data_IF_479788743760
#
_entry.id   IF_479788743760
#
_cell.length_a   1.000
_cell.length_b   1.000
_cell.length_c   1.000
_cell.angle_alpha   90.00
_cell.angle_beta   90.00
_cell.angle_gamma   90.00
#
_symmetry.space_group_name_H-M   'P 1'
#
loop_
_entity.id
_entity.type
_entity.pdbx_description
1 polymer ?
#
# COMPACT_ATOMS: atom_id res chain seq x y z
N UNK A 1 -53.63 86.24 -135.77
CA UNK A 1 -54.58 85.50 -136.25
C UNK A 1 -54.36 84.34 -137.61
N UNK A 2 -54.47 83.31 -137.38
CA UNK A 2 -54.64 82.32 -136.56
C UNK A 2 -54.02 80.87 -136.60
N UNK A 3 -53.92 79.83 -136.07
CA UNK A 3 -54.10 78.79 -135.72
C UNK A 3 -53.75 77.68 -137.15
N UNK A 4 -53.52 76.22 -136.03
CA UNK A 4 -52.50 74.93 -135.36
C UNK A 4 -52.12 73.74 -136.08
N UNK A 5 -52.18 73.00 -135.14
CA UNK A 5 -51.56 71.89 -135.09
C UNK A 5 -50.85 70.81 -136.15
N UNK A 6 -50.32 69.66 -136.01
CA UNK A 6 -50.71 68.65 -134.97
C UNK A 6 -49.54 67.59 -134.26
N UNK A 7 -49.22 67.01 -133.49
CA UNK A 7 -49.15 66.13 -132.82
C UNK A 7 -47.44 65.33 -132.90
N UNK A 8 -46.83 64.51 -132.21
CA UNK A 8 -46.09 63.43 -131.68
C UNK A 8 -45.74 62.39 -132.84
N UNK A 9 -44.58 61.66 -132.52
CA UNK A 9 -43.90 60.83 -131.24
C UNK A 9 -42.11 61.06 -131.09
N UNK A 10 -42.15 60.33 -130.27
CA UNK A 10 -40.52 60.20 -129.62
C UNK A 10 -39.44 59.98 -130.73
N UNK A 11 -38.13 59.48 -130.44
CA UNK A 11 -36.99 59.16 -130.81
C UNK A 11 -36.43 59.35 -132.04
N UNK A 12 -35.71 60.24 -132.21
CA UNK A 12 -34.52 60.46 -133.61
C UNK A 12 -33.19 61.42 -133.21
N UNK A 13 -32.37 60.83 -133.10
CA UNK A 13 -30.60 61.61 -133.13
C UNK A 13 -30.55 63.32 -131.80
N UNK A 14 -29.61 62.97 -131.17
CA UNK A 14 -28.20 62.73 -131.41
C UNK A 14 -27.28 62.59 -132.68
N UNK A 15 -27.94 64.04 -133.03
CA UNK A 15 -26.96 64.59 -133.98
C UNK A 15 -26.84 66.07 -133.93
N UNK A 16 -26.10 66.63 -133.73
CA UNK A 16 -25.15 68.08 -133.67
C UNK A 16 -24.29 68.52 -132.37
N UNK A 17 -23.84 67.30 -132.25
CA UNK A 17 -22.45 67.23 -131.42
C UNK A 17 -20.91 66.92 -132.60
N UNK A 18 -20.10 67.81 -132.27
CA UNK A 18 -18.99 67.88 -133.01
C UNK A 18 -18.18 67.30 -133.26
N UNK A 19 -17.42 66.57 -134.15
CA UNK A 19 -17.14 65.20 -134.77
C UNK A 19 -15.05 65.28 -134.24
N UNK A 20 -14.70 66.17 -133.38
CA UNK A 20 -13.60 65.50 -132.65
C UNK A 20 -13.96 65.22 -130.97
N UNK A 21 -14.64 64.97 -130.23
CA UNK A 21 -14.69 64.82 -129.38
C UNK A 21 -15.63 62.99 -129.44
N UNK A 22 -16.44 62.92 -130.44
CA UNK A 22 -16.60 61.22 -130.49
C UNK A 22 -15.15 60.32 -130.58
N UNK A 23 -13.83 60.53 -130.84
CA UNK A 23 -12.96 59.51 -131.21
C UNK A 23 -12.13 59.24 -130.00
N UNK A 24 -12.41 60.08 -129.08
CA UNK A 24 -12.05 59.25 -127.76
C UNK A 24 -12.82 58.84 -127.49
N UNK A 25 -14.24 59.47 -127.33
CA UNK A 25 -14.94 58.41 -126.03
C UNK A 25 -15.87 57.41 -126.77
N UNK A 26 -15.60 57.05 -128.24
CA UNK A 26 -15.77 55.78 -129.07
C UNK A 26 -14.34 54.63 -128.95
N UNK A 27 -13.46 55.35 -128.71
CA UNK A 27 -12.58 53.96 -127.88
C UNK A 27 -12.34 53.56 -126.34
N UNK A 28 -13.79 54.06 -126.37
CA UNK A 28 -13.37 53.41 -124.54
C UNK A 28 -15.40 53.47 -124.67
N UNK A 29 -15.69 52.20 -125.34
CA UNK A 29 -16.61 52.16 -125.47
C UNK A 29 -17.72 51.36 -124.82
N UNK A 30 -17.50 51.80 -123.41
CA UNK A 30 -17.87 50.97 -122.20
C UNK A 30 -16.88 51.36 -121.16
N UNK A 31 -17.84 51.67 -119.41
CA UNK A 31 -17.30 51.74 -118.24
C UNK A 31 -16.65 50.52 -118.16
N UNK A 32 -15.46 50.05 -118.02
CA UNK A 32 -14.80 48.67 -118.03
C UNK A 32 -15.90 48.27 -116.54
N UNK A 33 -16.17 47.01 -116.67
CA UNK A 33 -16.44 45.57 -115.18
C UNK A 33 -15.49 46.39 -114.07
N UNK A 34 -15.64 46.69 -112.72
CA UNK A 34 -15.09 46.44 -111.64
C UNK A 34 -14.01 45.20 -111.56
N UNK A 35 -12.58 46.20 -110.91
CA UNK A 35 -11.31 45.07 -111.07
C UNK A 35 -10.58 44.96 -112.25
N UNK A 36 -11.16 45.72 -113.87
CA UNK A 36 -10.24 45.97 -114.79
C UNK A 36 -9.49 47.13 -114.65
N UNK A 37 -7.98 47.11 -115.22
CA UNK A 37 -7.31 48.55 -115.55
C UNK A 37 -7.59 48.54 -116.71
N UNK A 38 -7.44 50.20 -116.92
CA UNK A 38 -7.39 50.52 -118.25
C UNK A 38 -5.89 50.99 -118.74
N UNK A 39 -5.33 49.55 -120.07
CA UNK A 39 -3.85 49.55 -120.06
C UNK A 39 -4.13 50.16 -121.91
N UNK A 40 -3.32 49.92 -122.63
CA UNK A 40 -2.91 50.31 -123.95
C UNK A 40 -3.01 48.98 -124.23
N UNK A 41 -3.27 48.82 -125.73
CA UNK A 41 -3.88 47.50 -126.11
C UNK A 41 -2.63 46.84 -126.96
N UNK A 42 -2.23 45.83 -127.04
CA UNK A 42 -1.13 45.07 -127.43
C UNK A 42 -0.62 45.63 -128.71
N UNK A 43 -0.88 46.15 -129.42
CA UNK A 43 -0.81 47.02 -131.05
C UNK A 43 -0.40 48.32 -130.80
N UNK A 44 -0.29 49.07 -129.47
CA UNK A 44 -0.56 50.40 -129.24
C UNK A 44 -1.35 51.44 -129.94
N UNK A 45 -2.36 51.10 -130.72
CA UNK A 45 -3.27 51.71 -131.20
C UNK A 45 -4.38 52.29 -130.88
N UNK A 46 -4.90 51.68 -129.56
CA UNK A 46 -5.77 52.30 -128.77
C UNK A 46 -5.74 52.24 -126.79
N UNK A 47 -6.78 52.19 -126.20
CA UNK A 47 -6.78 51.86 -125.12
C UNK A 47 -8.04 50.64 -124.95
N UNK A 48 -7.81 49.62 -124.03
CA UNK A 48 -8.82 48.62 -123.51
C UNK A 48 -9.05 48.28 -121.97
N UNK A 49 -9.77 47.65 -121.47
CA UNK A 49 -10.32 47.39 -119.92
C UNK A 49 -9.11 45.79 -119.80
N UNK A 50 -8.03 45.58 -119.09
CA UNK A 50 -8.00 44.60 -118.76
C UNK A 50 -7.79 43.99 -117.76
N UNK A 51 -8.82 42.73 -117.63
CA UNK A 51 -8.93 41.88 -116.29
C UNK A 51 -7.67 41.61 -115.98
N UNK A 52 -6.85 42.04 -114.96
CA UNK A 52 -5.83 41.79 -114.24
C UNK A 52 -5.94 40.12 -113.98
N UNK A 53 -5.84 39.20 -114.22
CA UNK A 53 -5.98 37.97 -113.32
C UNK A 53 -4.85 37.57 -112.54
N UNK A 54 -5.16 37.89 -111.01
CA UNK A 54 -4.25 37.08 -110.27
C UNK A 54 -4.82 37.70 -108.59
N UNK A 55 -5.53 36.73 -108.15
CA UNK A 55 -5.87 37.11 -106.42
C UNK A 55 -5.15 36.46 -105.81
N UNK A 56 -4.40 37.27 -105.11
CA UNK A 56 -3.95 37.40 -103.89
C UNK A 56 -2.11 35.61 -103.29
N UNK A 57 -1.50 35.95 -104.35
CA UNK A 57 -0.02 35.54 -104.13
C UNK A 57 0.86 37.19 -103.64
N UNK A 58 1.60 36.94 -102.63
CA UNK A 58 2.58 37.52 -101.87
C UNK A 58 3.49 37.77 -103.34
N UNK A 59 3.47 38.97 -103.50
CA UNK A 59 4.14 39.77 -104.99
C UNK A 59 5.75 39.56 -104.84
N UNK A 60 6.38 38.11 -105.19
CA UNK A 60 7.63 37.72 -105.44
C UNK A 60 8.41 38.84 -105.33
N UNK A 61 9.44 39.16 -104.54
CA UNK A 61 10.85 40.29 -105.01
C UNK A 61 9.83 41.48 -104.77
N UNK A 62 10.49 42.35 -103.34
CA UNK A 62 11.59 41.96 -102.71
C UNK A 62 11.29 42.17 -101.70
N UNK A 63 10.87 41.19 -100.28
CA UNK A 63 11.43 41.27 -98.47
C UNK A 63 12.86 41.76 -98.43
N UNK A 64 12.36 43.17 -98.33
CA UNK A 64 13.34 43.96 -97.73
C UNK A 64 14.04 43.90 -96.10
N UNK A 65 14.96 43.01 -95.82
CA UNK A 65 15.90 42.33 -94.98
C UNK A 65 16.57 43.03 -94.02
N UNK A 66 16.50 44.69 -94.13
CA UNK A 66 17.64 45.89 -93.93
C UNK A 66 16.78 46.47 -92.89
N UNK A 67 15.61 46.87 -92.20
CA UNK A 67 15.28 47.50 -91.20
C UNK A 67 13.43 46.95 -90.18
N UNK A 68 13.05 45.87 -90.46
CA UNK A 68 12.18 45.47 -89.97
C UNK A 68 12.33 44.72 -88.63
N UNK A 69 12.24 45.93 -87.49
CA UNK A 69 11.70 45.18 -86.20
C UNK A 69 9.92 44.46 -86.42
N UNK A 70 9.70 44.60 -87.18
CA UNK A 70 7.94 43.59 -87.33
C UNK A 70 8.44 42.27 -88.30
N UNK A 71 8.35 41.46 -87.48
CA UNK A 71 8.80 39.95 -89.03
C UNK A 71 6.98 39.85 -88.85
N UNK A 72 5.96 40.28 -89.86
CA UNK A 72 4.90 39.85 -89.16
C UNK A 72 4.57 38.28 -89.44
N UNK A 73 4.35 37.98 -88.30
CA UNK A 73 3.70 36.36 -88.19
C UNK A 73 2.12 36.84 -88.95
N UNK A 74 1.68 35.80 -89.97
CA UNK A 74 0.71 35.16 -90.79
C UNK A 74 -0.77 35.52 -89.30
N UNK A 75 -1.56 36.31 -89.54
CA UNK A 75 -3.11 35.43 -89.02
C UNK A 75 -3.71 34.17 -89.07
N UNK A 76 -3.55 33.55 -90.40
CA UNK A 76 -4.71 32.45 -90.68
C UNK A 76 -3.66 31.51 -90.60
N UNK A 77 -2.60 31.54 -91.26
CA UNK A 77 -1.62 30.23 -91.68
C UNK A 77 -1.06 29.50 -90.23
N UNK A 78 -0.62 28.46 -90.04
CA UNK A 78 0.26 27.64 -88.96
C UNK A 78 1.52 28.03 -89.81
N UNK A 79 2.10 29.17 -88.20
CA UNK A 79 3.54 29.38 -88.52
C UNK A 79 4.67 28.57 -87.47
N UNK A 80 5.88 28.23 -88.60
CA UNK A 80 6.84 27.61 -87.78
C UNK A 80 7.65 28.55 -87.21
N UNK A 81 8.31 28.81 -86.10
CA UNK A 81 9.45 30.06 -85.88
C UNK A 81 10.83 28.94 -85.55
N UNK A 82 11.83 28.90 -86.07
CA UNK A 82 13.10 28.48 -85.97
C UNK A 82 14.05 29.14 -85.65
N UNK A 83 14.77 29.24 -84.19
CA UNK A 83 16.25 30.16 -84.25
C UNK A 83 15.65 31.23 -83.50
N UNK A 84 14.27 31.41 -83.46
CA UNK A 84 14.23 32.90 -82.34
C UNK A 84 13.98 32.63 -80.69
N UNK A 85 14.23 34.01 -80.56
CA UNK A 85 14.08 34.18 -78.97
C UNK A 85 12.90 34.90 -78.95
N UNK A 86 11.67 34.65 -78.09
CA UNK A 86 10.34 35.05 -78.09
C UNK A 86 10.84 36.04 -76.92
N UNK A 87 10.88 37.11 -76.62
CA UNK A 87 11.11 38.11 -75.72
C UNK A 87 9.75 38.52 -75.18
N UNK A 88 9.44 37.93 -73.64
CA UNK A 88 7.81 38.12 -73.55
C UNK A 88 7.27 38.55 -74.25
N UNK A 89 6.58 36.55 -74.16
CA UNK A 89 5.61 36.26 -75.08
C UNK A 89 4.49 36.10 -74.30
N UNK A 90 2.90 36.40 -74.64
CA UNK A 90 2.00 36.24 -73.91
C UNK A 90 1.61 34.72 -74.36
N UNK A 91 2.30 33.72 -74.19
CA UNK A 91 1.82 32.15 -74.45
C UNK A 91 0.09 31.66 -74.03
N UNK A 92 -0.77 31.60 -74.83
CA UNK A 92 -1.67 30.91 -74.40
C UNK A 92 -2.06 29.35 -75.07
N UNK A 93 -1.87 28.78 -74.14
CA UNK A 93 -1.65 26.88 -74.38
C UNK A 93 -3.14 26.48 -74.65
N UNK A 94 -3.49 25.30 -75.58
CA UNK A 94 -4.67 24.93 -75.75
C UNK A 94 -5.08 24.23 -74.93
N UNK A 95 -6.49 24.87 -74.72
CA UNK A 95 -7.20 24.28 -73.38
C UNK A 95 -8.30 23.02 -73.07
N UNK A 96 -8.26 22.12 -72.23
CA UNK A 96 -9.20 20.91 -71.70
C UNK A 96 -9.42 20.97 -70.49
N UNK A 97 -10.90 20.43 -70.86
CA UNK A 97 -11.37 20.16 -69.05
C UNK A 97 -10.91 19.10 -68.86
N UNK A 98 -9.80 18.14 -69.06
CA UNK A 98 -9.37 16.33 -68.98
C UNK A 98 -7.71 16.57 -70.23
N UNK A 99 -7.56 17.25 -70.64
CA UNK A 99 -6.32 17.27 -71.98
C UNK A 99 -5.17 15.70 -70.91
N UNK A 100 -5.13 14.61 -72.39
CA UNK A 100 -4.76 13.56 -72.41
C UNK A 100 -3.58 14.04 -73.01
N UNK A 101 -2.44 14.91 -73.41
CA UNK A 101 -1.21 15.10 -74.34
C UNK A 101 -0.58 13.98 -74.58
N UNK A 102 -0.40 13.01 -75.43
CA UNK A 102 1.05 11.45 -75.40
C UNK A 102 1.98 12.35 -76.51
N UNK A 103 1.43 12.87 -77.52
CA UNK A 103 2.73 13.55 -78.04
C UNK A 103 3.74 14.22 -77.80
N UNK A 104 4.98 13.96 -77.77
CA UNK A 104 5.86 14.48 -77.00
C UNK A 104 6.16 15.85 -77.68
N UNK A 105 6.02 16.65 -76.69
CA UNK A 105 5.99 18.41 -76.40
C UNK A 105 4.65 19.32 -77.00
N UNK A 106 3.59 18.47 -77.05
CA UNK A 106 2.15 18.80 -76.68
C UNK A 106 1.94 19.30 -75.69
N UNK A 107 2.06 20.66 -75.64
CA UNK A 107 1.41 20.98 -74.23
C UNK A 107 0.13 21.72 -73.84
N UNK A 108 -0.86 21.30 -73.08
CA UNK A 108 -2.35 21.96 -72.68
C UNK A 108 -2.44 22.16 -71.33
N UNK A 109 -3.18 22.93 -71.22
CA UNK A 109 -3.69 23.87 -69.63
C UNK A 109 -5.35 23.14 -69.37
N UNK A 110 -5.21 22.08 -68.20
CA UNK A 110 -6.44 21.65 -67.41
C UNK A 110 -6.96 22.59 -66.63
N UNK A 111 -8.24 22.76 -67.63
CA UNK A 111 -9.10 23.87 -66.58
C UNK A 111 -9.75 23.88 -65.44
N UNK A 112 -10.01 22.34 -65.35
CA UNK A 112 -10.65 21.53 -64.17
C UNK A 112 -9.81 21.36 -62.76
N UNK A 113 -8.54 21.37 -63.33
CA UNK A 113 -7.45 20.73 -61.93
C UNK A 113 -6.17 22.22 -62.20
N UNK A 114 -6.69 22.91 -62.92
CA UNK A 114 -5.36 24.09 -62.86
C UNK A 114 -4.07 23.77 -62.92
N UNK A 115 -3.76 22.59 -63.78
CA UNK A 115 -2.34 21.97 -64.35
C UNK A 115 -2.16 22.02 -65.76
N UNK A 116 -0.84 21.91 -65.41
CA UNK A 116 0.03 21.84 -66.78
C UNK A 116 -0.06 20.26 -67.59
N UNK A 117 -0.65 19.88 -68.51
CA UNK A 117 -0.26 18.60 -68.95
C UNK A 117 0.91 18.46 -69.90
N UNK A 118 1.95 18.23 -70.29
CA UNK A 118 2.85 17.56 -71.36
C UNK A 118 2.87 16.08 -71.81
N UNK A 119 2.69 16.08 -72.99
CA UNK A 119 2.98 14.80 -73.73
C UNK A 119 4.47 14.22 -73.95
N UNK A 120 4.50 13.13 -73.36
CA UNK A 120 5.87 12.54 -73.21
C UNK A 120 6.52 11.17 -74.30
N UNK A 121 5.86 11.57 -75.63
CA UNK A 121 5.81 10.42 -76.41
C UNK A 121 4.87 9.21 -75.93
N UNK A 122 4.51 8.89 -74.53
CA UNK A 122 4.10 7.67 -74.51
C UNK A 122 2.92 7.91 -73.37
N UNK A 123 2.74 8.77 -72.40
CA UNK A 123 1.56 9.38 -71.64
C UNK A 123 1.92 11.03 -71.85
N UNK A 124 1.05 11.36 -70.62
CA UNK A 124 0.58 12.62 -69.71
C UNK A 124 1.62 13.14 -68.96
N UNK A 125 2.14 14.04 -68.42
CA UNK A 125 3.26 14.47 -67.72
C UNK A 125 2.04 15.85 -67.07
N UNK A 126 1.98 15.86 -65.82
CA UNK A 126 1.16 16.61 -65.22
C UNK A 126 2.34 17.21 -63.82
N UNK A 127 2.20 18.86 -64.47
CA UNK A 127 2.81 19.60 -63.65
C UNK A 127 1.73 20.90 -62.55
N UNK A 128 1.70 20.23 -61.58
CA UNK A 128 1.15 21.42 -60.82
C UNK A 128 1.59 22.46 -59.72
N UNK A 129 1.02 23.19 -59.03
CA UNK A 129 1.85 24.04 -57.99
C UNK A 129 2.25 22.81 -57.06
N UNK A 130 3.26 24.15 -55.91
CA UNK A 130 3.36 23.02 -55.00
C UNK A 130 2.70 22.81 -54.16
N UNK A 131 1.60 23.83 -53.59
CA UNK A 131 0.23 23.09 -52.92
C UNK A 131 -0.78 22.16 -52.96
N UNK A 132 -0.58 21.66 -54.04
CA UNK A 132 -1.52 20.43 -54.71
C UNK A 132 -0.49 19.47 -54.99
N UNK A 133 0.99 19.75 -54.16
CA UNK A 133 1.58 18.18 -53.68
C UNK A 133 1.67 17.39 -52.86
N UNK A 134 0.80 18.48 -51.70
CA UNK A 134 0.69 17.85 -50.09
C UNK A 134 -0.01 16.77 -50.19
N UNK A 135 -1.36 16.71 -50.88
CA UNK A 135 -2.65 16.42 -49.93
C UNK A 135 -2.88 14.49 -50.89
N UNK A 136 -2.18 13.69 -51.70
CA UNK A 136 -2.99 12.92 -52.20
C UNK A 136 -2.03 11.39 -51.63
N UNK A 137 -0.57 12.19 -51.15
CA UNK A 137 0.01 10.11 -50.40
C UNK A 137 0.95 10.64 -49.38
N UNK A 138 1.65 12.33 -49.10
CA UNK A 138 2.39 12.81 -48.42
C UNK A 138 1.98 13.15 -46.92
N UNK A 139 1.10 14.10 -46.96
CA UNK A 139 0.17 14.81 -46.43
C UNK A 139 -0.17 13.87 -45.25
N UNK A 140 -0.90 12.73 -45.36
CA UNK A 140 -1.58 11.88 -44.51
C UNK A 140 -0.32 11.22 -44.08
N UNK A 141 0.75 10.72 -44.13
CA UNK A 141 1.68 10.14 -43.25
C UNK A 141 2.94 11.08 -43.10
N UNK A 142 2.54 12.34 -43.03
CA UNK A 142 3.45 13.63 -42.07
C UNK A 142 2.77 14.15 -40.78
N UNK A 143 1.33 14.23 -40.80
CA UNK A 143 0.46 14.10 -39.60
C UNK A 143 0.05 13.59 -38.60
N UNK A 144 0.51 12.10 -39.25
CA UNK A 144 1.26 10.32 -38.13
C UNK A 144 2.55 10.30 -37.75
N UNK A 145 3.17 11.07 -38.67
CA UNK A 145 4.45 10.99 -38.04
C UNK A 145 5.57 12.03 -37.07
N UNK A 146 6.00 11.38 -36.12
CA UNK A 146 6.97 11.97 -35.09
C UNK A 146 7.82 13.45 -35.86
N UNK A 147 7.45 14.19 -35.44
CA UNK A 147 8.34 15.44 -36.47
C UNK A 147 9.54 15.51 -35.72
N UNK A 148 10.73 16.07 -36.20
CA UNK A 148 11.82 16.56 -35.31
C UNK A 148 11.72 17.52 -34.42
N UNK A 149 10.60 18.22 -34.22
CA UNK A 149 10.23 19.11 -33.07
C UNK A 149 10.12 18.37 -31.82
N UNK A 150 9.40 17.22 -31.84
CA UNK A 150 8.28 16.89 -30.83
C UNK A 150 9.46 15.94 -29.65
N UNK A 151 10.73 15.68 -30.68
CA UNK A 151 11.55 14.80 -30.25
C UNK A 151 12.66 15.87 -29.41
N UNK A 152 13.13 17.01 -29.98
CA UNK A 152 13.53 17.88 -29.34
C UNK A 152 13.15 18.87 -28.17
N UNK A 153 11.80 18.17 -27.65
CA UNK A 153 11.43 18.55 -26.18
C UNK A 153 11.47 18.24 -25.27
N UNK A 154 12.01 16.55 -25.46
CA UNK A 154 12.25 15.79 -24.48
C UNK A 154 10.86 15.15 -23.89
N UNK A 155 9.61 15.15 -24.61
CA UNK A 155 8.55 14.77 -23.99
C UNK A 155 7.72 14.68 -25.26
N UNK A 156 7.88 13.46 -25.33
CA UNK A 156 6.51 12.90 -26.65
C UNK A 156 5.70 12.44 -25.91
N UNK A 157 4.60 13.29 -26.15
CA UNK A 157 3.26 12.95 -25.76
C UNK A 157 2.71 11.98 -26.34
N UNK A 158 2.38 10.28 -26.46
CA UNK A 158 1.68 9.60 -27.46
C UNK A 158 -0.06 9.80 -27.42
N UNK A 159 -0.46 10.32 -28.75
CA UNK A 159 -1.67 10.34 -28.61
C UNK A 159 -2.29 8.98 -28.18
N UNK A 160 -3.13 8.59 -27.90
CA UNK A 160 -4.13 7.21 -27.58
C UNK A 160 -3.59 5.99 -28.35
N UNK A 161 -3.39 5.77 -29.94
CA UNK A 161 -3.15 5.05 -30.56
C UNK A 161 -1.58 5.00 -31.10
N UNK A 162 -0.80 5.77 -30.86
CA UNK A 162 0.49 6.20 -31.20
C UNK A 162 1.20 4.82 -30.78
N UNK A 163 0.93 4.13 -29.18
CA UNK A 163 1.44 3.35 -28.68
C UNK A 163 0.46 1.80 -28.65
N UNK A 164 0.97 1.04 -29.73
CA UNK A 164 -0.05 -0.20 -29.54
C UNK A 164 -0.04 -0.97 -28.54
N UNK A 165 -0.98 -0.99 -27.62
CA UNK A 165 -1.30 -2.18 -26.27
C UNK A 165 -1.55 -3.19 -26.54
N UNK A 166 -2.47 -3.35 -27.76
CA UNK A 166 -3.05 -4.57 -27.88
C UNK A 166 -2.60 -5.72 -27.53
N UNK A 167 -1.38 -6.23 -27.57
CA UNK A 167 -0.92 -7.44 -27.00
C UNK A 167 -0.66 -7.65 -25.84
N UNK A 168 -1.42 -6.64 -24.91
CA UNK A 168 -0.74 -6.68 -23.26
C UNK A 168 -1.90 -7.11 -22.65
N UNK A 169 -1.69 -8.10 -21.37
CA UNK A 169 -2.57 -8.85 -20.71
C UNK A 169 -2.92 -7.36 -19.55
N UNK A 170 -4.01 -7.57 -18.73
CA UNK A 170 -4.31 -6.31 -17.58
C UNK A 170 -3.23 -6.70 -16.54
N UNK A 171 -2.52 -6.01 -16.36
CA UNK A 171 -0.87 -6.01 -15.19
C UNK A 171 0.24 -6.09 -15.79
N UNK A 172 0.55 -5.77 -17.41
CA UNK A 172 1.61 -5.67 -17.72
C UNK A 172 2.45 -4.29 -17.88
N UNK A 173 3.55 -4.47 -17.54
CA UNK A 173 4.25 -3.08 -17.46
C UNK A 173 5.17 -2.90 -18.71
N UNK A 174 5.16 -1.22 -19.11
CA UNK A 174 6.48 -1.10 -20.16
C UNK A 174 7.82 -0.96 -19.62
N UNK A 175 8.53 -2.10 -20.25
CA UNK A 175 10.04 -2.07 -19.86
C UNK A 175 10.80 -1.91 -21.30
N UNK A 176 11.96 -1.49 -20.94
CA UNK A 176 13.09 -1.34 -21.35
C UNK A 176 14.25 -3.18 -21.94
N UNK A 177 13.83 -3.59 -23.04
CA UNK A 177 14.94 -4.64 -23.02
C UNK A 177 16.07 -4.17 -23.15
N UNK A 178 16.94 -5.39 -23.24
CA UNK A 178 18.20 -5.82 -22.96
C UNK A 178 18.84 -5.59 -24.79
N UNK A 179 17.86 -4.97 -25.82
CA UNK A 179 18.18 -4.49 -27.13
C UNK A 179 17.95 -3.26 -27.25
N UNK A 180 17.21 -2.64 -25.92
CA UNK A 180 16.69 -1.19 -25.94
C UNK A 180 15.67 -0.93 -26.84
N UNK A 181 14.45 -1.59 -26.51
CA UNK A 181 13.45 -2.03 -27.50
C UNK A 181 12.31 -2.15 -26.29
N UNK A 182 11.35 -1.40 -26.56
CA UNK A 182 10.34 -1.02 -25.99
C UNK A 182 9.50 -2.13 -26.04
N UNK A 183 9.24 -3.03 -24.74
CA UNK A 183 7.97 -4.20 -24.88
C UNK A 183 7.02 -4.70 -23.59
N UNK A 184 5.73 -4.90 -23.64
CA UNK A 184 5.21 -5.39 -22.58
C UNK A 184 5.66 -6.55 -22.02
N UNK A 185 5.75 -6.42 -20.78
CA UNK A 185 6.14 -7.68 -20.43
C UNK A 185 5.58 -7.55 -18.85
N UNK A 186 5.18 -9.10 -18.49
CA UNK A 186 5.07 -9.38 -17.42
C UNK A 186 6.12 -9.14 -16.21
N UNK A 187 5.82 -8.19 -15.23
CA UNK A 187 6.94 -7.61 -14.69
C UNK A 187 7.79 -8.63 -14.04
N UNK A 188 9.28 -8.55 -14.02
CA UNK A 188 10.48 -9.37 -13.90
C UNK A 188 10.22 -9.43 -12.15
N UNK A 189 9.27 -10.40 -11.57
CA UNK A 189 9.05 -10.87 -10.25
C UNK A 189 7.49 -10.52 -9.74
N UNK A 190 7.10 -11.56 -10.08
CA UNK A 190 5.67 -11.68 -9.33
C UNK A 190 4.17 -11.43 -10.51
N UNK A 191 3.79 -12.77 -10.43
CA UNK A 191 2.44 -13.02 -10.03
C UNK A 191 1.88 -12.55 -8.30
N UNK A 192 1.74 -11.87 -8.36
CA UNK A 192 1.46 -11.06 -6.72
C UNK A 192 2.11 -9.78 -6.92
N UNK A 193 1.05 -9.27 -7.28
CA UNK A 193 -0.08 -7.98 -7.10
C UNK A 193 0.84 -6.42 -7.07
N UNK A 194 -0.46 -5.36 -6.70
CA UNK A 194 0.48 -4.41 -6.29
C UNK A 194 -0.72 -4.60 -4.78
N UNK A 195 -0.49 -5.77 -4.29
CA UNK A 195 -1.22 -5.72 -2.63
C UNK A 195 -2.37 -6.44 -2.86
N UNK A 196 -2.17 -7.64 -3.03
CA UNK A 196 -3.33 -8.73 -3.78
C UNK A 196 -3.06 -10.21 -3.65
N UNK A 197 -1.62 -10.69 -3.35
CA UNK A 197 -2.43 -12.11 -2.47
C UNK A 197 -2.40 -11.95 -1.01
N UNK A 198 -3.02 -12.53 -0.13
CA UNK A 198 -2.40 -12.83 1.42
C UNK A 198 -1.02 -13.05 1.17
N UNK A 199 -0.35 -12.42 1.25
CA UNK A 199 0.97 -12.85 1.81
C UNK A 199 1.05 -13.79 2.27
N UNK A 200 1.11 -15.27 1.87
CA UNK A 200 1.37 -16.61 2.77
C UNK A 200 2.81 -16.68 3.18
N UNK A 201 3.98 -15.85 2.63
CA UNK A 201 5.05 -16.07 3.26
C UNK A 201 5.41 -14.88 4.33
N UNK A 202 6.04 -15.84 5.68
CA UNK A 202 6.31 -15.18 6.62
C UNK A 202 7.14 -13.50 6.07
N UNK A 203 6.83 -12.68 6.82
CA UNK A 203 7.48 -11.12 6.57
C UNK A 203 8.91 -12.07 7.28
N UNK A 204 9.58 -12.09 6.45
CA UNK A 204 11.33 -12.36 7.15
C UNK A 204 11.89 -10.67 7.34
N UNK A 205 12.14 -10.27 8.29
CA UNK A 205 12.83 -8.97 8.32
C UNK A 205 14.79 -8.79 7.96
N UNK A 206 15.09 -8.23 7.57
CA UNK A 206 16.56 -8.82 6.58
C UNK A 206 17.54 -8.90 7.76
N UNK A 207 18.50 -9.55 6.89
CA UNK A 207 19.99 -10.21 7.59
C UNK A 207 20.20 -9.34 9.10
N UNK A 208 20.23 -8.50 9.15
CA UNK A 208 21.33 -7.35 9.78
C UNK A 208 21.60 -7.84 11.21
N UNK A 209 21.19 -8.87 11.53
CA UNK A 209 20.99 -9.14 13.24
C UNK A 209 20.30 -8.31 13.95
N UNK A 210 19.31 -7.56 13.53
CA UNK A 210 18.48 -6.41 14.37
C UNK A 210 17.16 -7.01 13.68
N UNK A 211 16.85 -7.93 14.38
CA UNK A 211 15.49 -8.45 13.97
C UNK A 211 13.79 -7.59 14.39
N UNK A 212 13.46 -6.01 14.16
CA UNK A 212 12.75 -5.59 14.42
C UNK A 212 12.02 -5.55 13.52
N UNK A 213 10.60 -5.67 13.58
CA UNK A 213 9.33 -5.48 12.49
C UNK A 213 9.28 -3.93 13.08
N UNK A 214 9.74 -3.51 11.69
CA UNK A 214 9.94 -1.83 12.22
C UNK A 214 11.57 -0.77 12.78
N UNK A 215 11.59 -0.32 12.48
CA UNK A 215 12.95 0.65 12.74
C UNK A 215 12.81 0.77 14.23
N UNK A 216 13.96 0.87 14.83
CA UNK A 216 13.85 1.68 16.54
C UNK A 216 13.32 2.83 16.51
N UNK A 217 13.10 3.57 15.56
CA UNK A 217 12.30 4.91 14.92
C UNK A 217 10.64 4.33 14.85
N UNK A 218 10.60 3.16 14.24
CA UNK A 218 8.75 3.23 14.31
C UNK A 218 8.41 1.42 14.10
N UNK A 219 8.54 1.51 15.69
CA UNK A 219 7.90 0.07 16.04
C UNK A 219 6.33 -0.37 15.64
N UNK A 220 6.19 -1.43 15.32
CA UNK A 220 4.59 -2.00 15.01
C UNK A 220 4.14 -1.40 16.24
N UNK A 221 2.80 -0.38 16.87
CA UNK A 221 2.84 -0.11 17.81
C UNK A 221 2.01 -1.26 18.58
N UNK A 222 1.45 -1.97 17.33
CA UNK A 222 0.33 -3.54 18.29
C UNK A 222 0.32 -4.18 16.93
N UNK A 223 0.49 -5.63 16.97
CA UNK A 223 -0.41 -6.75 15.96
C UNK A 223 -1.47 -6.56 16.16
N UNK A 224 -2.36 -6.25 15.23
CA UNK A 224 -3.69 -6.73 15.03
C UNK A 224 -4.08 -8.02 13.63
N UNK A 225 -4.00 -9.18 14.88
CA UNK A 225 -4.87 -10.22 13.79
C UNK A 225 -6.11 -10.30 13.69
N UNK A 226 -6.59 -9.99 12.45
CA UNK A 226 -8.79 -10.30 12.23
C UNK A 226 -8.39 -11.82 12.38
N UNK A 227 -8.88 -12.54 13.09
CA UNK A 227 -9.61 -14.21 13.55
C UNK A 227 -8.52 -14.71 14.06
N UNK A 228 -6.95 -14.24 13.95
CA UNK A 228 -5.64 -15.38 14.14
C UNK A 228 -6.00 -15.75 15.24
N UNK A 229 -5.71 -16.55 15.29
CA UNK A 229 -5.36 -17.38 16.42
C UNK A 229 -3.58 -17.41 16.96
N UNK A 230 -3.10 -16.90 17.46
CA UNK A 230 -1.36 -16.87 17.82
C UNK A 230 -1.53 -18.20 18.34
N UNK A 231 -1.56 -19.49 17.53
CA UNK A 231 -1.18 -20.32 18.28
C UNK A 231 0.55 -20.95 18.98
N UNK A 232 1.50 -20.10 18.96
CA UNK A 232 3.04 -19.99 19.24
C UNK A 232 3.28 -18.88 19.31
N UNK A 233 4.32 -18.22 20.36
CA UNK A 233 4.76 -16.98 20.40
C UNK A 233 6.15 -17.49 20.57
N UNK A 234 7.01 -17.56 19.56
CA UNK A 234 8.53 -18.21 19.29
C UNK A 234 8.75 -16.88 19.85
N UNK A 235 10.02 -16.91 20.63
CA UNK A 235 11.24 -15.90 21.05
C UNK A 235 12.37 -16.87 21.11
N UNK A 236 12.83 -15.91 19.65
CA UNK A 236 14.24 -16.54 19.33
C UNK A 236 14.81 -16.95 20.46
N UNK A 237 15.51 -18.69 19.72
CA UNK A 237 16.60 -19.26 20.61
C UNK A 237 17.60 -18.66 21.36
N UNK A 238 18.17 -18.47 22.43
CA UNK A 238 18.96 -19.03 23.34
C UNK A 238 19.32 -17.71 24.75
N UNK A 239 18.70 -16.41 24.47
CA UNK A 239 18.89 -15.68 25.57
C UNK A 239 17.27 -14.55 25.25
N UNK A 240 16.59 -14.49 24.65
CA UNK A 240 15.03 -14.23 24.74
C UNK A 240 14.09 -13.99 25.66
N UNK A 241 13.61 -13.04 25.46
CA UNK A 241 12.71 -12.23 26.71
C UNK A 241 11.52 -11.98 26.16
N UNK A 242 10.44 -12.44 26.78
CA UNK A 242 8.93 -12.13 26.69
C UNK A 242 8.67 -11.67 27.65
N UNK A 243 8.42 -10.19 27.40
CA UNK A 243 8.13 -9.47 27.97
C UNK A 243 6.68 -8.52 28.09
N UNK A 244 5.64 -8.56 29.43
CA UNK A 244 4.33 -8.05 29.71
C UNK A 244 4.36 -6.53 30.32
N UNK A 245 4.44 -5.19 29.36
CA UNK A 245 4.17 -4.17 29.80
C UNK A 245 3.12 -3.48 29.89
N UNK A 246 3.35 -2.50 30.48
CA UNK A 246 1.80 -1.65 31.42
C UNK A 246 1.74 -0.69 30.20
N UNK A 247 -0.12 -0.13 30.80
CA UNK A 247 0.51 1.45 29.27
C UNK A 247 1.43 2.09 29.71
N UNK A 248 2.38 2.35 30.44
CA UNK A 248 3.27 3.24 30.84
C UNK A 248 4.70 2.68 30.27
N UNK A 249 4.79 1.55 29.96
CA UNK A 249 6.21 0.99 29.17
C UNK A 249 6.64 -0.05 30.15
N UNK A 250 5.95 0.11 31.49
CA UNK A 250 6.80 -0.81 32.89
C UNK A 250 6.89 -1.89 32.55
N UNK A 251 7.37 -2.88 33.05
CA UNK A 251 7.48 -4.50 32.95
C UNK A 251 6.30 -4.88 34.22
N UNK A 252 4.96 -5.78 33.93
CA UNK A 252 4.66 -6.35 34.98
C UNK A 252 4.81 -7.46 35.25
N UNK A 253 4.93 -8.31 33.94
CA UNK A 253 5.50 -9.90 33.94
C UNK A 253 5.93 -10.00 33.04
N UNK A 254 7.30 -10.82 33.65
CA UNK A 254 8.37 -11.34 32.18
C UNK A 254 9.20 -12.75 32.27
N UNK A 255 9.52 -13.45 31.01
CA UNK A 255 9.91 -15.01 31.31
C UNK A 255 11.07 -14.58 30.42
N UNK A 256 12.23 -15.02 31.75
CA UNK A 256 13.52 -14.91 31.41
C UNK A 256 14.12 -16.22 30.58
N UNK A 257 14.55 -15.95 29.19
CA UNK A 257 15.21 -17.26 28.64
C UNK A 257 16.77 -16.92 29.06
N UNK A 258 17.17 -16.83 30.01
CA UNK A 258 18.37 -16.79 30.21
C UNK A 258 19.59 -17.57 30.06
N UNK A 259 19.03 -18.93 29.66
CA UNK A 259 19.51 -19.99 29.28
C UNK A 259 20.02 -20.54 28.25
N UNK A 260 20.93 -20.79 27.44
CA UNK A 260 21.44 -21.04 26.37
C UNK A 260 20.84 -22.22 25.93
N UNK A 261 20.59 -23.51 26.37
CA UNK A 261 20.04 -24.48 26.51
C UNK A 261 19.29 -25.38 27.82
N UNK A 262 17.91 -24.64 28.15
CA UNK A 262 17.32 -24.67 29.35
C UNK A 262 16.62 -26.38 28.94
N UNK A 263 16.87 -27.44 30.49
CA UNK A 263 16.52 -28.95 30.20
C UNK A 263 14.94 -28.65 30.92
N UNK A 264 15.11 -27.76 32.29
CA UNK A 264 13.72 -27.45 32.46
C UNK A 264 12.87 -26.47 32.42
N UNK A 265 11.90 -26.44 32.89
CA UNK A 265 11.61 -25.34 32.76
C UNK A 265 9.68 -25.37 33.97
N UNK A 266 8.97 -24.02 33.71
CA UNK A 266 8.35 -24.12 34.31
C UNK A 266 6.80 -24.23 33.55
N UNK A 267 5.40 -24.79 33.81
CA UNK A 267 4.39 -25.26 32.59
C UNK A 267 3.46 -24.31 33.45
N UNK A 268 2.44 -24.44 32.61
CA UNK A 268 1.14 -23.92 33.47
C UNK A 268 0.50 -24.67 32.92
N UNK A 269 -0.24 -25.73 33.68
CA UNK A 269 -1.62 -27.08 33.06
C UNK A 269 -3.03 -26.42 33.28
N UNK A 270 -3.38 -26.16 32.31
CA UNK A 270 -4.97 -26.58 32.54
C UNK A 270 -5.14 -27.72 33.13
N UNK A 271 -6.76 -27.90 33.13
CA UNK A 271 -7.11 -29.00 33.96
C UNK A 271 -8.81 -29.16 34.48
N UNK A 272 -9.01 -30.76 33.95
CA UNK A 272 -10.62 -30.68 33.62
C UNK A 272 -11.24 -30.37 34.90
N UNK A 273 -12.59 -30.48 34.73
CA UNK A 273 -13.39 -30.00 35.09
C UNK A 273 -13.35 -30.79 36.50
N UNK A 274 -13.55 -30.19 37.43
CA UNK A 274 -13.60 -30.07 39.12
C UNK A 274 -11.60 -30.86 39.92
N UNK A 275 -11.04 -30.99 38.75
CA UNK A 275 -9.83 -30.72 39.38
C UNK A 275 -9.06 -29.37 39.31
N UNK A 276 -8.02 -29.19 40.12
CA UNK A 276 -7.34 -27.68 40.73
C UNK A 276 -6.11 -27.53 39.21
N UNK A 277 -6.35 -26.45 38.86
CA UNK A 277 -4.67 -26.01 37.85
C UNK A 277 -3.63 -25.89 38.23
N UNK A 278 -2.66 -26.54 37.37
CA UNK A 278 -1.00 -26.75 38.08
C UNK A 278 -0.65 -25.61 37.49
N UNK A 279 0.77 -25.43 38.63
CA UNK A 279 2.37 -24.61 38.13
C UNK A 279 3.31 -25.81 38.26
N UNK A 280 3.93 -26.66 37.23
CA UNK A 280 4.32 -27.10 37.27
C UNK A 280 6.04 -27.24 36.95
N UNK A 281 7.06 -27.91 37.65
CA UNK A 281 8.18 -27.85 36.78
C UNK A 281 8.22 -29.05 36.27
N UNK A 282 8.73 -29.20 34.93
CA UNK A 282 8.91 -30.17 34.10
C UNK A 282 10.19 -29.70 33.13
N UNK A 283 10.92 -31.08 32.26
CA UNK A 283 12.13 -31.41 31.76
C UNK A 283 12.19 -32.88 31.80
N UNK A 284 13.65 -32.85 31.40
CA UNK A 284 13.91 -34.51 31.34
C UNK A 284 14.93 -35.00 32.53
N UNK A 285 15.08 -34.00 33.53
CA UNK A 285 15.82 -34.29 34.68
C UNK A 285 14.84 -34.88 35.44
N UNK A 286 15.10 -35.77 36.30
CA UNK A 286 14.04 -36.55 37.31
C UNK A 286 13.88 -35.98 38.63
N UNK A 287 14.42 -34.86 39.23
CA UNK A 287 13.88 -34.03 39.98
C UNK A 287 14.13 -32.61 39.75
N UNK A 288 13.17 -32.09 39.60
CA UNK A 288 13.18 -30.60 39.36
C UNK A 288 12.56 -29.94 40.77
N UNK A 289 13.22 -28.53 41.37
CA UNK A 289 12.67 -28.13 42.61
C UNK A 289 12.01 -26.94 41.70
N UNK A 290 10.92 -26.27 42.02
CA UNK A 290 10.29 -25.10 41.56
C UNK A 290 10.31 -23.87 42.80
N UNK A 291 11.28 -23.15 42.49
CA UNK A 291 11.46 -22.18 43.48
C UNK A 291 10.73 -20.92 43.43
N UNK A 292 10.02 -20.52 44.59
CA UNK A 292 9.34 -18.74 44.38
C UNK A 292 10.12 -18.15 45.81
N UNK A 293 10.76 -17.03 44.93
CA UNK A 293 12.17 -16.19 45.22
C UNK A 293 11.37 -14.87 45.04
N UNK A 294 11.21 -14.15 46.90
CA UNK A 294 11.21 -12.71 46.68
C UNK A 294 11.69 -11.83 47.00
N UNK A 295 11.87 -10.34 47.16
CA UNK A 295 12.68 -9.81 47.19
C UNK A 295 13.43 -8.81 48.73
N UNK A 296 14.14 -8.88 49.34
CA UNK A 296 14.39 -8.30 50.44
C UNK A 296 13.44 -9.15 51.44
N UNK A 297 12.70 -8.54 52.25
CA UNK A 297 11.71 -9.08 53.06
C UNK A 297 10.19 -9.34 52.56
N UNK A 298 10.40 -9.15 51.38
CA UNK A 298 9.12 -10.00 50.74
C UNK A 298 8.97 -11.58 51.06
N UNK A 299 7.35 -11.92 51.02
CA UNK A 299 7.28 -13.07 51.21
C UNK A 299 6.41 -13.91 50.27
N UNK A 300 6.72 -15.14 49.96
CA UNK A 300 5.56 -16.05 49.00
C UNK A 300 4.64 -16.16 49.79
N UNK A 301 3.03 -15.72 49.00
CA UNK A 301 1.55 -15.94 49.44
C UNK A 301 0.83 -16.18 48.61
N UNK A 302 -0.31 -16.80 49.51
CA UNK A 302 -1.81 -17.55 48.58
C UNK A 302 -2.52 -16.68 49.37
N UNK A 303 -3.69 -15.92 48.63
CA UNK A 303 -4.57 -15.62 49.37
C UNK A 303 -4.28 -14.10 50.38
N UNK A 304 -2.91 -14.21 50.15
CA UNK A 304 -2.11 -12.90 51.78
C UNK A 304 -1.76 -14.14 52.56
N UNK A 305 -1.81 -15.17 52.69
CA UNK A 305 -1.24 -16.07 54.06
C UNK A 305 0.18 -16.67 53.46
N UNK A 306 1.17 -16.36 54.14
CA UNK A 306 2.52 -17.11 54.18
C UNK A 306 2.58 -18.72 53.22
N UNK A 307 3.04 -18.98 52.38
CA UNK A 307 3.22 -20.50 51.56
C UNK A 307 3.95 -21.55 51.97
N UNK A 308 4.66 -20.90 54.16
CA UNK A 308 5.47 -21.90 54.50
C UNK A 308 7.09 -21.66 54.27
N UNK A 309 8.09 -21.19 55.03
CA UNK A 309 9.57 -21.18 54.22
C UNK A 309 9.89 -22.43 55.58
N UNK A 310 10.35 -23.59 55.33
CA UNK A 310 10.69 -25.20 55.93
C UNK A 310 11.86 -24.60 56.75
N UNK A 311 12.68 -23.47 56.32
CA UNK A 311 13.89 -22.66 56.70
C UNK A 311 13.40 -22.25 58.43
N UNK A 312 12.52 -21.82 58.65
CA UNK A 312 12.42 -21.34 59.93
C UNK A 312 11.53 -21.97 60.89
N UNK A 313 11.73 -23.52 60.84
CA UNK A 313 11.23 -24.34 61.77
C UNK A 313 11.58 -24.51 63.03
N UNK A 314 12.10 -23.68 63.65
CA UNK A 314 12.44 -23.77 64.84
C UNK A 314 11.41 -24.07 65.45
N UNK A 315 9.93 -24.00 65.20
CA UNK A 315 8.73 -24.24 66.26
C UNK A 315 7.94 -25.28 65.12
N UNK A 316 8.43 -26.45 65.16
CA UNK A 316 6.60 -27.77 64.19
C UNK A 316 5.64 -27.37 65.14
N UNK A 317 4.84 -26.39 63.83
CA UNK A 317 3.55 -26.69 64.63
C UNK A 317 2.68 -27.95 65.00
N UNK A 318 2.27 -27.63 66.14
CA UNK A 318 1.80 -28.64 66.51
C UNK A 318 0.22 -28.97 65.90
N UNK A 319 0.09 -29.90 65.46
CA UNK A 319 -1.70 -29.91 64.56
C UNK A 319 -2.40 -30.66 65.72
N UNK A 320 -3.63 -29.81 65.21
CA UNK A 320 -5.03 -29.90 66.41
C UNK A 320 -5.52 -31.30 66.49
N UNK A 321 -4.97 -32.32 64.99
CA UNK A 321 -5.84 -33.11 64.58
C UNK A 321 -5.26 -34.47 64.66
N UNK A 322 -3.94 -34.23 64.39
CA UNK A 322 -3.17 -35.50 64.45
C UNK A 322 -2.55 -35.87 65.46
N UNK A 323 -2.02 -37.52 65.78
CA UNK A 323 -1.32 -37.38 66.82
C UNK A 323 0.11 -37.15 66.64
N UNK A 324 0.90 -36.37 67.60
CA UNK A 324 2.09 -36.01 67.37
C UNK A 324 2.72 -36.91 68.59
N UNK A 325 4.12 -37.24 68.25
CA UNK A 325 4.94 -37.14 68.78
C UNK A 325 6.48 -36.12 69.45
N UNK A 326 6.26 -35.54 70.31
CA UNK A 326 7.70 -35.28 71.08
C UNK A 326 8.73 -35.50 71.67
N UNK A 327 10.04 -35.63 70.82
CA UNK A 327 11.02 -36.07 71.08
C UNK A 327 12.45 -35.17 71.18
N UNK A 328 12.87 -34.88 72.28
CA UNK A 328 14.06 -33.98 73.05
C UNK A 328 13.43 -32.71 73.53
N UNK A 329 11.78 -32.54 73.51
CA UNK A 329 11.68 -31.26 74.24
C UNK A 329 11.47 -31.16 75.25
N UNK A 330 11.68 -29.54 75.92
CA UNK A 330 11.18 -29.29 77.23
C UNK A 330 9.96 -28.65 77.37
N UNK A 331 9.18 -29.18 78.14
CA UNK A 331 7.92 -29.01 78.66
C UNK A 331 8.26 -27.66 79.83
N UNK A 332 7.58 -26.54 79.47
CA UNK A 332 7.74 -25.50 80.80
C UNK A 332 6.25 -25.44 81.52
N UNK A 333 6.48 -25.77 82.03
CA UNK A 333 5.32 -26.02 83.43
C UNK A 333 4.73 -24.89 83.69
N UNK A 334 3.23 -24.44 83.56
CA UNK A 334 2.56 -23.50 84.12
C UNK A 334 2.52 -23.03 85.83
N UNK A 335 2.74 -21.91 86.08
CA UNK A 335 3.05 -21.85 87.98
C UNK A 335 2.56 -20.99 88.27
N UNK A 336 1.50 -21.10 89.21
CA UNK A 336 0.96 -20.33 89.76
C UNK A 336 1.44 -19.84 90.87
N UNK A 337 1.33 -18.92 91.62
CA UNK A 337 1.92 -18.11 93.27
C UNK A 337 1.45 -17.31 93.50
N UNK A 338 1.36 -18.00 95.75
CA UNK A 338 0.47 -16.72 96.02
C UNK A 338 1.37 -16.78 97.15
N UNK A 339 1.38 -15.78 98.10
CA UNK A 339 2.03 -15.40 99.15
C UNK A 339 1.60 -16.02 100.02
N UNK A 340 -0.08 -16.46 100.57
CA UNK A 340 -1.16 -17.05 101.84
C UNK A 340 -2.45 -16.78 101.59
N UNK A 341 -3.14 -17.94 101.62
CA UNK A 341 -4.55 -17.61 101.93
C UNK A 341 -5.43 -19.07 102.48
N UNK A 342 -6.36 -18.28 102.66
CA UNK A 342 -7.12 -19.66 103.93
C UNK A 342 -7.86 -20.56 102.88
N UNK A 343 -8.26 -20.24 101.69
CA UNK A 343 -8.97 -20.32 100.88
C UNK A 343 -8.21 -20.16 99.06
N UNK A 344 -7.20 -21.02 98.88
CA UNK A 344 -6.44 -20.64 97.48
C UNK A 344 -7.64 -21.03 96.54
N UNK A 345 -6.90 -19.68 95.55
CA UNK A 345 -7.42 -19.68 94.33
C UNK A 345 -6.62 -20.71 93.11
N UNK A 346 -7.57 -21.79 92.58
CA UNK A 346 -6.33 -22.65 91.65
C UNK A 346 -7.13 -22.99 90.88
N UNK A 347 -6.89 -22.52 89.25
CA UNK A 347 -7.27 -22.86 88.47
C UNK A 347 -6.85 -23.70 87.36
N UNK A 348 -7.43 -24.89 87.06
CA UNK A 348 -6.20 -25.96 86.88
C UNK A 348 -6.13 -25.93 85.35
N UNK A 349 -7.06 -25.03 84.80
CA UNK A 349 -6.66 -24.85 83.10
C UNK A 349 -5.52 -24.37 83.15
N UNK A 350 -5.06 -23.41 83.88
CA UNK A 350 -3.88 -22.49 83.97
C UNK A 350 -2.83 -22.88 84.59
N UNK A 351 -3.15 -23.83 85.68
CA UNK A 351 -1.10 -24.08 86.42
C UNK A 351 -1.11 -25.91 85.96
N UNK A 352 -0.13 -26.27 85.91
CA UNK A 352 0.42 -27.64 86.28
C UNK A 352 1.36 -27.05 88.30
N UNK A 353 1.54 -26.41 88.19
CA UNK A 353 2.46 -26.47 89.59
C UNK A 353 1.68 -24.69 90.51
N UNK A 354 1.07 -24.96 91.71
CA UNK A 354 0.50 -23.66 92.49
C UNK A 354 1.21 -23.87 93.59
N UNK A 355 1.79 -23.27 93.77
CA UNK A 355 3.05 -22.53 95.04
C UNK A 355 2.04 -21.61 96.32
N UNK A 356 2.41 -21.87 97.64
CA UNK A 356 1.88 -20.92 98.33
C UNK A 356 2.97 -20.83 99.17
N UNK A 357 3.91 -19.11 98.57
CA UNK A 357 5.32 -19.36 99.46
C UNK A 357 5.19 -19.05 100.57
N UNK A 358 4.61 -18.65 102.07
CA UNK A 358 4.38 -17.95 103.20
C UNK A 358 3.33 -18.19 103.62
N UNK A 359 2.76 -19.28 104.37
CA UNK A 359 1.32 -19.74 104.46
C UNK A 359 1.23 -19.55 105.90
N UNK A 360 0.87 -17.80 106.17
CA UNK A 360 0.34 -17.42 107.49
C UNK A 360 -0.84 -17.82 108.46
N UNK A 361 -1.77 -18.31 107.69
CA UNK A 361 -3.30 -18.77 108.14
C UNK A 361 -3.54 -20.23 107.92
N UNK A 362 -4.43 -20.96 108.62
CA UNK A 362 -4.67 -22.28 108.15
C UNK A 362 -5.67 -22.63 107.04
N UNK A 363 -5.38 -23.47 106.38
CA UNK A 363 -6.46 -23.37 105.30
C UNK A 363 -7.58 -24.18 105.52
N UNK A 364 -8.95 -23.61 105.34
CA UNK A 364 -9.99 -23.75 105.41
C UNK A 364 -10.65 -24.64 104.49
N UNK A 365 -10.19 -24.25 103.28
CA UNK A 365 -10.56 -25.43 101.80
C UNK A 365 -9.87 -25.55 100.80
N UNK A 366 -9.42 -26.47 100.15
CA UNK A 366 -8.34 -25.96 98.90
C UNK A 366 -9.58 -26.56 98.22
N UNK A 367 -11.17 -26.55 98.04
CA UNK A 367 -11.90 -26.88 97.29
C UNK A 367 -12.76 -25.25 96.73
N UNK A 368 -12.90 -24.40 97.91
CA UNK A 368 -13.86 -23.11 97.54
C UNK A 368 -13.40 -22.41 96.20
N UNK A 369 -12.21 -22.26 95.65
CA UNK A 369 -11.97 -21.64 94.87
C UNK A 369 -11.09 -22.04 94.19
N UNK A 370 -11.58 -23.98 93.95
CA UNK A 370 -11.06 -24.59 92.65
C UNK A 370 -11.93 -24.24 91.48
N UNK A 371 -11.26 -24.64 90.16
CA UNK A 371 -11.73 -24.28 89.30
C UNK A 371 -10.66 -24.63 87.74
N UNK A 372 -11.86 -24.81 86.73
CA UNK A 372 -11.64 -25.56 85.81
C UNK A 372 -12.17 -26.95 85.22
N UNK A 373 -11.59 -27.20 83.92
CA UNK A 373 -11.56 -28.26 83.36
C UNK A 373 -10.49 -29.85 83.36
N UNK A 374 -10.05 -30.09 84.51
CA UNK A 374 -9.05 -30.97 84.47
C UNK A 374 -9.39 -32.18 83.29
N UNK A 375 -8.78 -32.89 82.44
CA UNK A 375 -8.70 -33.68 81.65
C UNK A 375 -7.71 -35.03 82.70
N UNK A 376 -8.29 -36.14 82.63
CA UNK A 376 -7.84 -37.34 82.63
C UNK A 376 -6.49 -37.86 83.01
N UNK A 377 -6.14 -38.17 84.29
CA UNK A 377 -4.77 -38.08 84.75
C UNK A 377 -3.93 -36.61 84.20
N UNK A 378 -4.62 -35.53 84.61
CA UNK A 378 -4.08 -34.42 84.55
C UNK A 378 -3.29 -34.38 85.83
N UNK A 379 -2.13 -33.92 85.79
CA UNK A 379 -1.07 -34.07 87.08
C UNK A 379 -1.33 -32.51 87.86
N UNK A 380 -1.45 -32.65 89.47
CA UNK A 380 -1.21 -31.06 89.68
C UNK A 380 -0.27 -30.81 90.65
N UNK A 381 1.15 -30.06 90.78
CA UNK A 381 1.74 -29.97 92.35
C UNK A 381 1.50 -28.76 93.10
N UNK A 382 1.27 -29.20 94.17
CA UNK A 382 0.49 -28.25 95.02
C UNK A 382 1.84 -28.07 96.27
N UNK A 383 2.56 -26.65 96.24
CA UNK A 383 3.62 -26.77 97.36
C UNK A 383 3.03 -25.62 98.00
N UNK A 384 3.22 -26.03 99.25
CA UNK A 384 2.99 -25.23 100.53
C UNK A 384 3.78 -25.17 101.69
N UNK A 385 4.28 -23.78 101.58
CA UNK A 385 5.52 -23.14 102.55
C UNK A 385 4.53 -22.56 104.00
N UNK A 386 4.50 -23.23 105.23
CA UNK A 386 3.97 -22.68 106.39
C UNK A 386 4.98 -20.88 107.18
N UNK A 387 4.53 -20.44 107.53
CA UNK A 387 5.59 -19.92 108.38
C UNK A 387 5.48 -20.43 110.31
N UNK A 388 4.83 -21.53 110.79
CA UNK A 388 4.38 -22.15 111.53
C UNK A 388 4.02 -23.51 110.76
N UNK A 389 3.49 -24.23 111.93
CA UNK A 389 2.84 -25.87 111.55
C UNK A 389 1.39 -24.96 111.41
N UNK A 390 1.04 -25.05 109.90
CA UNK A 390 -0.70 -24.86 109.40
C UNK A 390 -1.47 -25.91 109.41
N UNK A 391 -2.87 -25.80 109.91
CA UNK A 391 -3.75 -26.69 109.45
C UNK A 391 -4.27 -27.06 108.01
N UNK A 392 -4.74 -28.09 107.66
CA UNK A 392 -4.96 -27.83 106.12
C UNK A 392 -6.25 -28.51 105.90
N UNK A 393 -7.21 -28.02 105.56
CA UNK A 393 -8.80 -28.14 105.18
C UNK A 393 -8.80 -28.62 103.37
N UNK A 394 -8.43 -30.02 103.02
CA UNK A 394 -8.78 -29.85 101.66
C UNK A 394 -9.91 -29.64 101.11
N UNK A 395 -11.55 -30.76 101.59
CA UNK A 395 -12.32 -30.70 101.12
C UNK A 395 -12.97 -31.45 100.03
N UNK A 396 -14.08 -31.78 99.60
CA UNK A 396 -14.46 -32.40 98.83
C UNK A 396 -14.13 -32.62 97.30
N UNK A 397 -13.23 -31.80 97.04
CA UNK A 397 -12.41 -31.86 95.28
C UNK A 397 -11.29 -32.85 95.60
N UNK A 398 -10.77 -33.06 97.01
CA UNK A 398 -9.55 -33.78 96.87
C UNK A 398 -9.92 -34.98 97.92
N UNK A 399 -9.24 -36.35 97.46
CA UNK A 399 -9.40 -37.44 98.02
C UNK A 399 -8.07 -38.16 98.61
N UNK A 400 -7.72 -38.99 99.62
CA UNK A 400 -7.07 -39.80 99.62
C UNK A 400 -6.64 -40.74 98.30
N UNK A 401 -4.98 -40.73 98.58
CA UNK A 401 -4.64 -41.95 97.54
C UNK A 401 -4.64 -43.56 98.60
N UNK A 402 -4.88 -44.41 97.75
CA UNK A 402 -4.80 -45.86 98.10
C UNK A 402 -3.42 -46.07 99.43
N UNK A 403 -2.20 -44.91 98.69
CA UNK A 403 -0.77 -45.31 99.74
C UNK A 403 -0.41 -43.74 100.14
N UNK A 404 -0.50 -42.54 99.69
CA UNK A 404 -0.32 -41.41 100.38
C UNK A 404 -2.23 -41.17 100.52
N UNK A 405 -1.76 -40.23 101.67
CA UNK A 405 -3.16 -39.55 102.14
C UNK A 405 -2.70 -37.99 102.54
N UNK A 406 -3.93 -37.47 102.17
CA UNK A 406 -3.46 -35.72 102.23
C UNK A 406 -3.31 -35.44 103.21
N UNK A 407 -1.90 -34.50 103.12
CA UNK A 407 -1.56 -33.97 104.67
C UNK A 407 -2.53 -32.67 105.38
N UNK A 408 -2.99 -33.05 106.19
CA UNK A 408 -3.74 -32.33 107.15
C UNK A 408 -3.44 -31.19 107.82
N UNK A 409 -1.57 -30.78 107.57
CA UNK A 409 -0.85 -30.17 108.51
C UNK A 409 0.55 -29.68 107.41
N UNK A 410 0.91 -28.43 107.61
CA UNK A 410 2.23 -28.06 106.83
C UNK A 410 3.13 -28.57 107.90
N UNK A 411 4.68 -29.08 107.48
CA UNK A 411 5.68 -29.25 108.19
C UNK A 411 6.29 -27.84 108.72
N UNK A 412 6.02 -27.23 109.71
CA UNK A 412 6.71 -26.35 109.88
C UNK A 412 6.83 -25.15 108.74
N UNK A 413 7.88 -24.72 108.42
CA UNK A 413 8.56 -24.00 107.84
C UNK A 413 9.15 -24.64 106.56
N UNK A 414 8.91 -25.70 106.59
CA UNK A 414 9.32 -26.22 105.45
C UNK A 414 8.41 -26.61 104.11
N UNK A 415 8.61 -27.07 102.78
CA UNK A 415 7.76 -26.58 101.50
C UNK A 415 6.83 -28.13 101.48
N UNK A 416 5.96 -28.20 102.13
CA UNK A 416 5.45 -29.55 101.63
C UNK A 416 4.70 -29.68 100.34
N UNK A 417 4.94 -30.95 99.40
CA UNK A 417 4.63 -31.27 98.23
C UNK A 417 3.84 -32.16 98.32
N UNK A 418 2.70 -31.93 97.24
CA UNK A 418 1.64 -32.61 97.15
C UNK A 418 1.40 -32.84 95.74
N UNK A 419 1.62 -34.24 95.36
CA UNK A 419 1.32 -34.17 94.01
C UNK A 419 -0.42 -35.29 94.10
N UNK A 420 -1.06 -34.56 93.34
CA UNK A 420 -2.68 -34.82 93.20
C UNK A 420 -2.91 -35.14 91.45
N UNK A 421 -3.16 -36.10 91.38
CA UNK A 421 -3.77 -36.31 90.10
C UNK A 421 -5.31 -36.33 89.91
N UNK A 422 -5.77 -36.00 88.86
CA UNK A 422 -7.36 -35.71 88.27
C UNK A 422 -7.74 -37.38 88.03
N UNK A 423 -8.98 -37.83 88.63
CA UNK A 423 -9.66 -39.09 88.50
C UNK A 423 -10.76 -38.46 87.84
N UNK A 424 -10.95 -38.57 86.43
CA UNK A 424 -11.88 -38.22 85.76
C UNK A 424 -13.83 -39.08 86.41
N UNK A 425 -13.24 -40.86 86.67
CA UNK A 425 -14.47 -41.36 87.47
C UNK A 425 -14.60 -40.90 88.84
N UNK A 426 -14.08 -40.30 89.34
CA UNK A 426 -14.53 -39.84 90.95
C UNK A 426 -14.82 -38.86 90.46
N UNK A 427 -14.59 -37.90 89.83
CA UNK A 427 -14.44 -36.33 89.36
C UNK A 427 -13.52 -35.94 90.63
N UNK A 428 -12.33 -36.41 91.19
CA UNK A 428 -12.04 -35.77 92.15
C UNK A 428 -10.03 -35.66 92.00
N UNK A 429 -9.48 -35.04 92.69
CA UNK A 429 -7.91 -34.82 92.47
C UNK A 429 -7.64 -36.02 94.24
N UNK A 430 -6.63 -37.04 93.00
CA UNK A 430 -6.31 -37.94 94.23
C UNK A 430 -4.89 -37.51 94.68
N UNK A 431 -4.57 -37.89 95.56
CA UNK A 431 -3.61 -37.73 96.53
C UNK A 431 -2.38 -38.79 95.83
N UNK A 432 -1.07 -38.67 95.05
CA UNK A 432 -0.78 -39.79 94.53
C UNK A 432 0.69 -38.87 94.62
N UNK A 433 1.41 -38.69 95.63
CA UNK A 433 3.14 -38.19 96.04
C UNK A 433 3.03 -37.51 97.10
N UNK A 434 3.59 -37.55 97.77
CA UNK A 434 4.07 -36.19 98.74
C UNK A 434 6.08 -36.36 99.06
N UNK A 435 6.09 -35.04 99.50
CA UNK A 435 7.51 -35.20 99.88
C UNK A 435 7.80 -33.30 100.71
#
# INVERSE_FOLDING_TARGET
>A
MPIPHFSNPGLSGLDELTSAEEAIVAQIASLGTGGQILAVNGGATGVEWVTVSGTGDMLVATYDSAGVGEQLVGLTATQTLTNKTLTQPTLVLKQGAAPTPTAEGDIQWDTDDNQIKVGDGASTKTFSDDSQLATAAQGALADSALQPSDIASGTITPRADDINLSGGSDGDVLTVQADGSLSLETPPGGGGDAWSDPVDASIVPDTDSTYNLGSATYKFFSIYGANALFTNVYVDSGTGLLDFKNGTGESVARIDGSVSSPVNLVSLVASETGNAVEVEATGSDTNIDLNLVPKGSGEAQVNGERIIDETEVSGSFVGTTDTQTFTNKRITKRVGTVTSSATPTINTDNVDVFTITALATDITSMTTNLSGTPTDRQLLLIEIKGTAARAITWGASFVDGQVFALPTTTVTTENSKVLVQWDASQSKWVCVGLA
#
